data_IF_440861959061
#
_entry.id   IF_440861959061
#
_cell.length_a   1.000
_cell.length_b   1.000
_cell.length_c   1.000
_cell.angle_alpha   90.00
_cell.angle_beta   90.00
_cell.angle_gamma   90.00
#
_symmetry.space_group_name_H-M   'P 1'
#
loop_
_entity.id
_entity.type
_entity.pdbx_description
1 polymer ?
#
# COMPACT_ATOMS: atom_id res chain seq x y z
N UNK A 1 14.88 -17.58 -6.68
CA UNK A 1 14.66 -16.42 -5.82
C UNK A 1 13.41 -15.57 -6.13
N UNK A 2 12.87 -15.42 -7.11
CA UNK A 2 11.65 -14.79 -7.07
C UNK A 2 10.51 -14.68 -5.69
N UNK A 3 10.05 -15.74 -5.43
CA UNK A 3 9.15 -15.50 -4.32
C UNK A 3 9.39 -15.00 -3.15
N UNK A 4 10.90 -15.32 -2.66
CA UNK A 4 10.93 -14.71 -1.34
C UNK A 4 10.85 -13.17 -1.29
N UNK A 5 11.94 -12.47 -2.88
CA UNK A 5 12.22 -11.30 -2.64
C UNK A 5 10.82 -10.58 -3.00
N UNK A 6 9.41 -11.43 -3.55
CA UNK A 6 7.89 -10.49 -3.51
C UNK A 6 7.52 -10.71 -2.22
N UNK A 7 7.39 -11.50 -1.46
CA UNK A 7 7.10 -11.82 -0.12
C UNK A 7 7.53 -10.31 0.85
N UNK A 8 9.30 -10.29 0.63
CA UNK A 8 9.54 -9.15 1.36
C UNK A 8 9.15 -7.39 0.72
N UNK A 9 9.24 -7.73 -0.47
CA UNK A 9 8.31 -6.37 -0.84
C UNK A 9 6.91 -6.22 -0.56
N UNK A 10 6.12 -7.32 -0.43
CA UNK A 10 4.82 -7.02 0.22
C UNK A 10 5.47 -6.74 1.42
N UNK A 11 6.07 -7.13 2.40
CA UNK A 11 5.92 -6.50 3.47
C UNK A 11 6.86 -5.00 3.78
N UNK A 12 7.58 -4.63 3.40
CA UNK A 12 7.93 -3.39 2.75
C UNK A 12 7.09 -2.59 2.67
N UNK A 13 5.81 -3.05 1.52
CA UNK A 13 4.84 -1.82 1.17
C UNK A 13 3.97 -2.25 1.93
N UNK A 14 3.18 -3.11 2.17
CA UNK A 14 2.58 -3.20 3.49
C UNK A 14 2.49 -2.66 4.98
N UNK A 15 3.96 -2.49 5.17
CA UNK A 15 4.54 -2.09 6.26
C UNK A 15 4.48 -0.38 5.72
N UNK A 16 4.85 0.34 4.82
CA UNK A 16 4.67 1.51 4.41
C UNK A 16 3.08 2.07 4.42
N UNK A 17 2.60 1.46 3.75
CA UNK A 17 0.94 1.57 3.33
C UNK A 17 0.42 2.13 4.80
N UNK A 18 0.72 1.21 6.19
CA UNK A 18 -0.51 1.43 7.04
C UNK A 18 0.13 2.81 7.98
N UNK A 19 1.16 3.02 7.90
CA UNK A 19 1.19 4.45 8.41
C UNK A 19 1.45 5.62 7.67
N UNK A 20 1.33 5.28 6.22
CA UNK A 20 1.21 6.51 5.84
C UNK A 20 -0.13 7.67 5.71
N UNK A 21 -1.09 6.97 5.90
CA UNK A 21 -2.96 7.92 6.46
C UNK A 21 -2.25 8.85 7.37
N UNK A 22 -1.28 8.00 9.03
CA UNK A 22 -0.74 8.71 10.05
C UNK A 22 0.08 9.99 9.47
N UNK A 23 1.02 9.76 8.60
CA UNK A 23 2.31 10.62 8.74
C UNK A 23 1.70 12.08 7.70
N UNK A 24 0.80 11.48 6.66
CA UNK A 24 0.10 12.39 5.36
C UNK A 24 -0.98 13.55 6.93
N UNK A 25 -1.63 12.89 7.59
CA UNK A 25 -1.98 13.46 8.54
C UNK A 25 -1.30 14.39 9.56
N UNK A 26 -0.09 13.68 10.08
CA UNK A 26 0.55 14.59 10.73
C UNK A 26 1.23 16.06 9.99
N UNK A 27 1.83 15.64 8.85
CA UNK A 27 1.88 16.37 7.95
C UNK A 27 1.11 17.90 7.66
N UNK A 28 -0.10 17.83 7.87
CA UNK A 28 -1.19 18.39 7.24
C UNK A 28 -1.52 19.19 8.19
N UNK A 29 -1.97 18.31 9.33
CA UNK A 29 -2.30 18.78 10.87
C UNK A 29 -1.46 19.85 11.51
N UNK A 30 0.16 19.33 11.31
CA UNK A 30 0.95 19.40 12.44
C UNK A 30 1.95 20.47 11.95
N UNK A 31 2.11 20.08 10.53
CA UNK A 31 3.30 20.82 9.60
C UNK A 31 2.59 21.97 9.01
N UNK A 32 1.77 21.89 8.45
CA UNK A 32 1.52 23.15 7.30
C UNK A 32 0.11 23.96 8.56
N UNK A 33 0.01 23.37 9.60
CA UNK A 33 -0.49 24.04 10.67
C UNK A 33 -2.00 24.31 9.84
N UNK A 34 -2.84 23.39 9.50
CA UNK A 34 -4.17 23.67 8.50
C UNK A 34 -4.97 22.88 9.90
N UNK A 35 -5.59 23.38 10.83
CA UNK A 35 -6.30 23.24 11.68
C UNK A 35 -6.66 21.73 11.79
N UNK A 36 -7.24 20.85 12.40
CA UNK A 36 -8.09 19.61 12.28
C UNK A 36 -9.48 19.35 11.65
N UNK A 37 -10.17 20.82 11.98
CA UNK A 37 -11.62 20.71 12.14
C UNK A 37 -11.56 21.85 10.81
N UNK A 38 -10.65 22.67 9.54
CA UNK A 38 -10.54 23.43 8.92
C UNK A 38 -10.65 22.57 7.44
N UNK A 39 -11.95 23.20 6.62
CA UNK A 39 -12.10 22.54 5.57
C UNK A 39 -11.36 22.30 4.48
N UNK A 40 -10.05 23.55 4.49
CA UNK A 40 -8.82 23.55 3.66
C UNK A 40 -7.83 22.14 3.62
N UNK A 41 -7.29 21.95 5.24
CA UNK A 41 -7.13 21.03 6.03
C UNK A 41 -7.28 19.64 4.99
N UNK A 42 -9.16 19.27 5.47
CA UNK A 42 -9.26 18.16 4.88
C UNK A 42 -8.70 18.15 3.70
N UNK A 43 -9.19 19.16 2.27
CA UNK A 43 -9.27 19.09 0.49
C UNK A 43 -7.59 18.83 0.65
N UNK A 44 -6.65 19.47 1.14
CA UNK A 44 -4.83 18.99 1.21
C UNK A 44 -4.75 17.53 1.44
N UNK A 45 -5.04 16.86 2.47
CA UNK A 45 -5.06 15.65 3.25
C UNK A 45 -5.83 15.09 2.05
N UNK A 46 -6.71 15.31 1.22
CA UNK A 46 -7.49 14.47 0.46
C UNK A 46 -6.35 14.22 -1.16
N UNK A 47 -5.85 15.56 -1.08
CA UNK A 47 -5.32 15.57 -2.50
C UNK A 47 -3.82 15.25 -2.46
N UNK A 48 -2.66 15.36 -1.24
CA UNK A 48 -2.06 14.37 -0.92
C UNK A 48 -2.20 12.44 -0.27
N UNK A 49 -3.32 12.33 0.10
CA UNK A 49 -3.89 10.78 -0.62
C UNK A 49 -3.89 10.72 -1.99
N UNK A 50 -4.47 11.04 -2.90
CA UNK A 50 -4.37 10.55 -3.87
C UNK A 50 -3.05 10.14 -4.51
N UNK A 51 -1.61 11.58 -4.50
CA UNK A 51 -0.46 11.41 -4.48
C UNK A 51 0.37 9.98 -3.94
N UNK A 52 -0.04 9.85 -2.31
CA UNK A 52 0.08 8.63 -2.16
C UNK A 52 -0.13 7.65 -2.74
N UNK A 53 -1.49 7.34 -3.07
CA UNK A 53 -1.82 6.46 -4.04
C UNK A 53 -1.38 5.78 -5.83
N UNK A 54 -0.50 7.13 -6.24
CA UNK A 54 -0.24 6.73 -7.53
C UNK A 54 1.51 6.69 -6.90
N UNK A 55 1.69 7.32 -6.33
CA UNK A 55 3.33 6.59 -5.54
C UNK A 55 3.36 4.88 -5.33
N UNK A 56 2.11 4.85 -3.94
CA UNK A 56 2.13 2.97 -3.92
C UNK A 56 1.95 2.21 -5.58
N UNK A 57 1.28 2.99 -6.29
CA UNK A 57 1.12 2.17 -7.55
C UNK A 57 2.40 2.15 -8.42
N UNK A 58 3.26 3.11 -8.09
CA UNK A 58 4.69 3.06 -9.08
C UNK A 58 5.67 1.98 -7.98
N UNK A 59 5.63 1.95 -6.34
CA UNK A 59 5.94 1.03 -6.22
C UNK A 59 5.90 -0.71 -6.35
N UNK A 60 4.68 -0.46 -6.52
CA UNK A 60 4.10 -1.66 -7.02
C UNK A 60 4.89 -2.68 -8.50
N UNK A 61 4.96 -1.03 -9.53
CA UNK A 61 5.79 -1.40 -10.40
C UNK A 61 7.19 -1.59 -10.35
N UNK A 62 8.11 -0.75 -9.73
CA UNK A 62 9.47 -1.17 -9.54
C UNK A 62 9.40 -2.39 -8.53
N UNK A 63 8.88 -2.60 -8.03
CA UNK A 63 8.94 -4.55 -7.08
C UNK A 63 8.74 -5.43 -8.11
N UNK A 64 7.99 -5.45 -9.31
CA UNK A 64 7.90 -6.30 -10.09
C UNK A 64 6.43 -6.91 -9.47
N UNK A 65 5.55 -6.07 -8.91
CA UNK A 65 4.52 -6.65 -8.04
C UNK A 65 4.12 -6.67 -6.91
N UNK A 66 5.07 -6.64 -5.88
CA UNK A 66 5.05 -6.15 -5.12
C UNK A 66 3.85 -5.59 -4.81
N UNK A 67 2.56 -6.02 -3.44
CA UNK A 67 1.93 -5.39 -3.23
C UNK A 67 1.11 -5.46 -1.81
N UNK A 68 0.30 -4.62 -1.21
CA UNK A 68 -0.29 -4.23 0.36
C UNK A 68 -1.41 -4.20 0.72
N UNK A 69 -2.38 -5.01 -0.53
CA UNK A 69 -3.75 -5.07 -1.00
C UNK A 69 -3.82 -6.49 -0.71
N UNK A 70 -4.39 -6.76 0.33
CA UNK A 70 -4.49 -8.34 -0.12
C UNK A 70 -5.59 -8.97 -1.10
N UNK A 71 -6.62 -7.78 -0.86
CA UNK A 71 -7.37 -8.10 -2.23
C UNK A 71 -7.18 -8.15 -3.58
N UNK A 72 -6.05 -7.32 -3.68
CA UNK A 72 -5.55 -7.24 -5.13
C UNK A 72 -4.38 -8.90 -5.49
N UNK A 73 -3.96 -9.22 -4.78
CA UNK A 73 -3.17 -10.28 -4.67
C UNK A 73 -4.27 -11.81 -4.33
N UNK A 74 -5.41 -11.48 -3.46
CA UNK A 74 -6.41 -12.46 -3.91
C UNK A 74 -6.94 -12.33 -5.42
N UNK A 75 -7.46 -11.23 -6.20
CA UNK A 75 -8.17 -11.07 -7.54
C UNK A 75 -6.96 -11.96 -8.42
N UNK A 76 -6.08 -12.19 -8.31
CA UNK A 76 -4.36 -12.61 -8.86
C UNK A 76 -4.65 -13.96 -8.87
N UNK A 77 -4.41 -14.15 -7.83
CA UNK A 77 -4.77 -15.57 -6.90
C UNK A 77 -5.88 -16.73 -7.83
N UNK A 78 -6.99 -15.94 -7.57
CA UNK A 78 -7.85 -16.29 -8.18
C UNK A 78 -8.26 -16.94 -9.68
N UNK A 79 -7.34 -16.06 -10.29
CA UNK A 79 -7.37 -15.94 -12.16
C UNK A 79 -6.07 -17.21 -11.90
N UNK A 80 -5.49 -17.24 -11.01
CA UNK A 80 -4.22 -18.49 -11.57
C UNK A 80 -4.22 -19.46 -11.51
N UNK A 81 -2.97 -20.15 -11.14
CA UNK A 81 -3.27 -21.93 -11.01
C UNK A 81 -3.14 -22.57 -9.68
N UNK A 82 -3.29 -23.58 -9.42
CA UNK A 82 -3.30 -23.86 -7.93
C UNK A 82 -2.36 -23.57 -7.21
N UNK A 83 -1.03 -23.62 -7.87
CA UNK A 83 0.18 -23.49 -6.71
C UNK A 83 0.34 -21.94 -6.73
N UNK A 84 0.04 -21.12 -7.89
CA UNK A 84 0.14 -19.80 -7.96
C UNK A 84 -1.01 -19.16 -6.56
N UNK A 85 -2.13 -19.49 -6.46
CA UNK A 85 -3.00 -20.15 -5.37
C UNK A 85 -2.69 -19.71 -3.86
N UNK A 86 -2.20 -20.97 -3.70
CA UNK A 86 -1.61 -21.37 -2.60
C UNK A 86 -0.66 -20.68 -2.37
N UNK A 87 0.07 -19.91 -2.68
CA UNK A 87 1.63 -19.25 -3.02
C UNK A 87 0.88 -17.88 -2.14
N UNK A 88 0.13 -16.94 -3.18
CA UNK A 88 -0.91 -15.86 -2.67
C UNK A 88 -1.73 -15.71 -1.70
N UNK A 89 -2.25 -16.89 -0.80
CA UNK A 89 -3.21 -16.59 -0.21
C UNK A 89 -2.59 -17.29 1.36
N UNK A 90 -1.60 -18.68 0.80
CA UNK A 90 -0.78 -19.04 1.98
C UNK A 90 0.42 -18.41 2.54
N UNK A 91 1.05 -17.05 1.30
CA UNK A 91 2.63 -16.82 1.99
C UNK A 91 2.04 -15.41 1.36
N UNK A 92 2.26 -14.57 0.21
CA UNK A 92 1.42 -13.28 0.59
C UNK A 92 0.91 -12.31 0.68
N UNK A 93 -0.32 -12.94 1.19
CA UNK A 93 -1.68 -12.15 2.30
C UNK A 93 -0.64 -11.93 3.68
N UNK A 94 -0.21 -13.55 3.83
CA UNK A 94 -0.06 -13.01 5.35
C UNK A 94 1.72 -12.44 5.89
N UNK A 95 1.78 -12.07 4.69
CA UNK A 95 3.54 -11.18 4.84
C UNK A 95 2.79 -9.80 4.48
N UNK A 96 1.70 -9.50 4.02
CA UNK A 96 0.96 -7.93 4.27
C UNK A 96 0.38 -7.82 5.03
#
# INVERSE_FOLDING_TARGET
MAGVGLLVSDLIISFMWVWSGTLNSIFVYNILGFGRHEPSGEVIKCMLSILVLFFFAFLGKITKGGAYNPLTVLADAISGDFRHFIFNVGARIPAQ
#
